data_IF_591390535258
#
_entry.id   IF_591390535258
#
_cell.length_a   1.000
_cell.length_b   1.000
_cell.length_c   1.000
_cell.angle_alpha   90.00
_cell.angle_beta   90.00
_cell.angle_gamma   90.00
#
_symmetry.space_group_name_H-M   'P 1'
#
loop_
_entity.id
_entity.type
_entity.pdbx_description
1 polymer ?
#
# COMPACT_ATOMS: atom_id res chain seq x y z
N UNK A 1 -26.50 -41.21 -39.75
CA UNK A 1 -24.18 -40.54 -40.05
C UNK A 1 -24.40 -40.07 -38.75
N UNK A 2 -23.50 -40.75 -37.50
CA UNK A 2 -22.56 -39.96 -36.99
C UNK A 2 -21.43 -39.05 -36.91
N UNK A 3 -22.01 -37.67 -37.03
CA UNK A 3 -20.54 -37.05 -36.75
C UNK A 3 -20.32 -35.31 -36.02
N UNK A 4 -21.64 -35.34 -35.11
CA UNK A 4 -20.84 -34.38 -34.28
C UNK A 4 -21.05 -34.51 -32.75
N UNK A 5 -20.57 -35.11 -31.92
CA UNK A 5 -19.77 -35.63 -31.19
C UNK A 5 -18.58 -34.79 -30.93
N UNK A 6 -18.40 -33.58 -30.90
CA UNK A 6 -16.99 -33.16 -30.69
C UNK A 6 -16.67 -33.55 -29.51
N UNK A 7 -15.75 -34.16 -29.35
CA UNK A 7 -15.31 -34.84 -27.88
C UNK A 7 -14.61 -33.35 -27.43
N UNK A 8 -15.26 -33.02 -26.65
CA UNK A 8 -14.36 -31.32 -25.61
C UNK A 8 -13.34 -32.05 -25.04
N UNK A 9 -12.54 -32.32 -25.45
CA UNK A 9 -11.14 -32.90 -24.68
C UNK A 9 -10.63 -31.86 -23.68
N UNK A 10 -11.02 -32.17 -22.43
CA UNK A 10 -10.75 -31.40 -21.21
C UNK A 10 -9.38 -30.62 -21.30
N UNK A 11 -9.61 -29.38 -21.66
CA UNK A 11 -7.99 -28.78 -22.04
C UNK A 11 -7.85 -28.45 -20.34
N UNK A 12 -6.55 -28.57 -20.17
CA UNK A 12 -5.98 -28.65 -18.58
C UNK A 12 -5.82 -26.90 -18.09
N UNK A 13 -5.67 -26.14 -19.23
CA UNK A 13 -5.71 -24.97 -19.21
C UNK A 13 -6.55 -24.06 -19.83
N UNK A 14 -7.47 -22.78 -19.16
CA UNK A 14 -8.49 -22.17 -19.89
C UNK A 14 -7.61 -21.11 -20.93
N UNK A 15 -8.29 -20.08 -22.02
CA UNK A 15 -7.59 -19.92 -23.11
C UNK A 15 -6.74 -18.98 -22.57
N UNK A 16 -6.25 -18.39 -23.04
CA UNK A 16 -4.89 -16.79 -22.71
C UNK A 16 -6.15 -15.72 -22.26
N UNK A 17 -5.58 -14.98 -21.48
CA UNK A 17 -7.00 -14.13 -20.86
C UNK A 17 -6.62 -12.89 -20.80
N UNK A 18 -7.62 -12.40 -21.27
CA UNK A 18 -7.33 -10.62 -22.17
C UNK A 18 -7.19 -9.74 -20.93
N UNK A 19 -6.28 -8.44 -20.81
CA UNK A 19 -5.67 -7.32 -19.90
C UNK A 19 -7.09 -7.13 -19.41
N UNK A 20 -8.10 -6.77 -19.70
CA UNK A 20 -9.11 -6.21 -18.53
C UNK A 20 -9.70 -7.37 -17.53
N UNK A 21 -9.60 -8.45 -18.25
CA UNK A 21 -10.24 -9.82 -16.84
C UNK A 21 -9.05 -9.81 -16.47
N UNK A 22 -7.84 -9.44 -16.53
CA UNK A 22 -6.62 -9.93 -15.91
C UNK A 22 -6.37 -8.81 -15.01
N UNK A 23 -6.39 -7.74 -14.94
CA UNK A 23 -6.75 -6.59 -14.15
C UNK A 23 -8.37 -6.73 -12.79
N UNK A 24 -9.04 -7.14 -13.74
CA UNK A 24 -10.19 -7.86 -12.43
C UNK A 24 -9.38 -8.67 -12.06
N UNK A 25 -9.17 -9.65 -11.80
CA UNK A 25 -8.46 -11.41 -11.18
C UNK A 25 -7.71 -10.55 -10.47
N UNK A 26 -6.68 -9.69 -10.40
CA UNK A 26 -5.71 -9.35 -9.25
C UNK A 26 -6.64 -8.60 -8.38
N UNK A 27 -7.33 -7.41 -9.08
CA UNK A 27 -8.33 -6.60 -8.14
C UNK A 27 -9.30 -7.57 -7.32
N UNK A 28 -9.54 -8.74 -7.69
CA UNK A 28 -10.89 -9.61 -6.46
C UNK A 28 -9.59 -10.68 -6.23
N UNK A 29 -8.35 -11.13 -6.46
CA UNK A 29 -7.46 -11.95 -5.55
C UNK A 29 -7.09 -11.53 -4.15
N UNK A 30 -7.19 -10.28 -3.83
CA UNK A 30 -7.29 -9.81 -2.90
C UNK A 30 -8.34 -9.71 -1.60
N UNK A 31 -8.63 -10.50 -1.03
CA UNK A 31 -9.86 -10.73 -0.18
C UNK A 31 -10.27 -9.59 0.93
N UNK A 32 -11.57 -9.59 0.52
CA UNK A 32 -12.50 -8.21 0.80
C UNK A 32 -11.88 -7.46 2.47
N UNK A 33 -11.80 -8.79 3.38
CA UNK A 33 -10.91 -7.79 4.46
C UNK A 33 -9.98 -7.41 4.48
N UNK A 34 -8.81 -7.83 3.90
CA UNK A 34 -7.17 -7.13 3.28
C UNK A 34 -7.69 -6.23 2.30
N UNK A 35 -8.59 -5.76 1.84
CA UNK A 35 -8.66 -4.44 1.34
C UNK A 35 -9.76 -3.51 1.91
N UNK A 36 -10.12 -4.00 3.26
CA UNK A 36 -10.90 -3.05 4.16
C UNK A 36 -9.44 -2.60 4.71
N UNK A 37 -9.00 -3.85 5.43
CA UNK A 37 -7.62 -3.56 6.28
C UNK A 37 -6.96 -2.56 5.46
N UNK A 38 -6.47 -2.93 4.41
CA UNK A 38 -5.25 -1.84 3.79
C UNK A 38 -5.64 -0.07 3.50
N UNK A 39 -7.65 -0.19 3.29
CA UNK A 39 -8.01 1.40 3.33
C UNK A 39 -8.06 2.05 4.53
N UNK A 40 -8.42 1.07 5.59
CA UNK A 40 -7.85 1.52 6.84
C UNK A 40 -6.63 1.95 7.05
N UNK A 41 -5.42 1.42 7.00
CA UNK A 41 -4.28 1.74 7.13
C UNK A 41 -4.05 3.23 6.53
N UNK A 42 -4.45 2.81 4.99
CA UNK A 42 -3.82 3.97 4.56
C UNK A 42 -5.04 5.22 4.82
N UNK A 43 -6.11 5.24 5.43
CA UNK A 43 -6.57 6.37 5.68
C UNK A 43 -6.34 7.24 7.16
N UNK A 44 -5.29 6.04 8.00
CA UNK A 44 -4.80 6.50 9.41
C UNK A 44 -3.49 7.17 9.01
N UNK A 45 -3.15 6.52 8.45
CA UNK A 45 -1.73 7.29 7.59
C UNK A 45 -1.99 8.70 6.72
N UNK A 46 -2.77 9.02 6.28
CA UNK A 46 -3.33 10.29 5.58
C UNK A 46 -4.17 11.23 6.79
N UNK A 47 -4.33 10.79 7.41
CA UNK A 47 -5.21 11.32 8.87
C UNK A 47 -4.10 11.86 9.40
N UNK A 48 -2.40 11.12 9.73
CA UNK A 48 -1.50 11.59 10.71
C UNK A 48 -0.62 12.49 9.90
N UNK A 49 -0.13 12.34 8.39
CA UNK A 49 -0.08 13.17 7.24
C UNK A 49 -0.37 14.78 7.44
N UNK A 50 -1.80 14.42 7.53
CA UNK A 50 -2.80 15.90 7.10
C UNK A 50 -2.53 16.76 8.43
N UNK A 51 -2.60 16.53 9.74
CA UNK A 51 -2.07 16.39 10.93
C UNK A 51 -0.81 16.49 11.60
N UNK A 52 0.18 16.87 10.28
CA UNK A 52 1.11 17.01 11.33
C UNK A 52 1.60 18.46 10.77
N UNK A 53 3.04 18.91 11.44
CA UNK A 53 2.83 20.12 11.09
C UNK A 53 4.45 20.03 10.10
N UNK A 54 4.99 19.67 11.10
CA UNK A 54 6.57 19.27 9.74
C UNK A 54 6.87 18.11 8.61
N UNK A 55 6.44 18.97 7.87
CA UNK A 55 6.50 17.81 6.34
C UNK A 55 7.76 17.99 5.80
N UNK A 56 8.59 18.88 5.92
CA UNK A 56 9.55 18.95 5.52
C UNK A 56 11.04 17.58 6.11
N UNK A 57 11.27 16.88 4.60
CA UNK A 57 12.25 16.05 5.46
C UNK A 57 13.34 16.45 5.67
N UNK A 58 13.90 17.89 5.54
CA UNK A 58 15.28 18.30 5.79
C UNK A 58 15.04 19.07 7.09
N UNK A 59 13.93 19.11 7.27
CA UNK A 59 13.29 19.67 8.89
C UNK A 59 13.25 18.58 9.84
N UNK A 60 13.71 17.41 9.91
CA UNK A 60 13.58 16.38 10.30
C UNK A 60 14.39 15.89 11.21
N UNK A 61 14.41 14.96 12.46
CA UNK A 61 15.52 14.83 13.58
C UNK A 61 15.83 13.47 12.06
N UNK A 62 17.50 13.34 11.99
CA UNK A 62 17.72 11.86 11.58
C UNK A 62 18.79 10.95 12.52
N UNK A 63 18.60 10.69 13.45
CA UNK A 63 19.11 9.88 14.15
C UNK A 63 20.30 8.68 13.53
N UNK A 64 19.72 8.00 12.22
CA UNK A 64 20.50 7.27 11.60
C UNK A 64 21.49 7.67 10.66
N UNK A 65 21.59 9.21 10.71
CA UNK A 65 23.05 9.77 9.63
C UNK A 65 22.65 9.84 8.30
N UNK A 66 20.65 9.10 7.58
CA UNK A 66 20.73 8.87 6.47
C UNK A 66 20.98 10.01 5.70
N UNK A 67 21.46 10.11 4.69
CA UNK A 67 21.59 10.86 3.24
C UNK A 67 20.13 11.27 3.01
N UNK A 68 19.15 12.81 3.91
CA UNK A 68 18.00 13.18 3.48
C UNK A 68 18.14 13.37 2.13
N UNK A 69 19.11 13.87 1.22
CA UNK A 69 18.88 14.89 -0.34
C UNK A 69 18.05 14.21 -1.20
N UNK A 70 17.72 12.92 -0.91
CA UNK A 70 17.01 12.12 -2.45
C UNK A 70 15.58 11.77 -1.60
N UNK A 71 15.71 12.24 -0.61
CA UNK A 71 14.26 11.64 -0.10
C UNK A 71 12.79 12.73 -0.26
N UNK A 72 11.98 12.35 -0.51
CA UNK A 72 10.41 13.38 -0.80
C UNK A 72 10.20 13.89 0.72
N UNK A 73 9.47 14.77 0.26
CA UNK A 73 8.62 15.96 1.42
C UNK A 73 7.22 15.21 2.23
N UNK A 74 7.08 14.79 2.97
CA UNK A 74 5.52 14.32 3.59
C UNK A 74 4.37 14.56 2.64
N UNK A 75 4.41 15.60 2.04
CA UNK A 75 3.35 15.87 1.18
C UNK A 75 3.53 14.95 -0.18
N UNK A 76 4.19 14.38 -0.35
CA UNK A 76 4.59 13.70 -1.57
C UNK A 76 2.86 12.64 -1.44
N UNK A 77 2.73 12.28 -3.01
CA UNK A 77 1.36 11.04 -2.54
C UNK A 77 1.90 10.01 -1.94
N UNK A 78 1.16 8.87 -0.50
CA UNK A 78 1.46 7.81 -0.45
C UNK A 78 2.34 6.67 -1.55
N UNK A 79 1.13 6.47 -2.55
CA UNK A 79 1.56 6.39 -3.82
C UNK A 79 2.63 6.53 -5.11
N UNK A 80 3.45 7.14 -4.76
CA UNK A 80 4.63 8.14 -5.20
C UNK A 80 5.69 8.31 -4.57
N UNK A 81 5.95 7.94 -3.30
CA UNK A 81 7.12 8.10 -2.64
C UNK A 81 7.50 6.43 -2.92
N UNK A 82 9.12 6.95 -3.45
CA UNK A 82 10.08 5.42 -2.95
C UNK A 82 10.34 4.90 -1.64
N UNK A 83 9.88 3.41 -1.47
CA UNK A 83 10.42 2.49 -0.92
C UNK A 83 11.31 3.50 0.40
N UNK A 84 12.87 4.30 0.21
CA UNK A 84 13.28 4.68 1.20
C UNK A 84 12.50 5.80 1.93
N UNK A 85 12.06 6.77 1.16
CA UNK A 85 11.31 7.71 1.74
C UNK A 85 10.05 7.00 2.43
N UNK A 86 9.06 6.37 2.13
CA UNK A 86 7.98 5.84 2.62
C UNK A 86 8.30 5.13 3.97
N UNK A 87 9.63 4.40 3.96
CA UNK A 87 9.91 4.22 5.34
C UNK A 87 10.31 5.18 6.57
N UNK A 88 10.95 6.05 6.04
CA UNK A 88 11.61 7.08 6.85
C UNK A 88 9.93 7.74 7.51
N UNK A 89 9.06 8.51 6.65
CA UNK A 89 7.97 8.69 6.99
C UNK A 89 7.00 7.62 7.98
N UNK A 90 7.35 6.13 7.32
CA UNK A 90 6.52 5.49 8.70
C UNK A 90 7.46 5.14 10.06
N UNK A 91 8.41 5.58 10.37
CA UNK A 91 9.53 5.12 11.49
C UNK A 91 8.46 6.52 12.08
N UNK A 92 8.78 7.96 11.81
CA UNK A 92 8.19 9.00 12.36
C UNK A 92 6.24 8.88 12.82
N UNK A 93 5.84 8.05 11.74
CA UNK A 93 4.38 7.68 11.98
C UNK A 93 4.34 6.86 13.40
N UNK A 94 4.94 5.56 13.34
CA UNK A 94 4.89 4.80 14.21
C UNK A 94 5.43 5.49 15.69
N UNK A 95 6.48 6.56 15.94
CA UNK A 95 7.05 7.00 16.69
C UNK A 95 5.64 7.91 17.92
N UNK A 96 4.88 8.62 16.81
CA UNK A 96 3.84 9.69 17.04
C UNK A 96 2.47 9.14 17.36
N UNK A 97 2.61 8.02 16.75
CA UNK A 97 1.27 7.02 17.18
C UNK A 97 0.84 7.15 18.66
N UNK A 98 -0.18 6.60 19.25
CA UNK A 98 -1.01 6.60 20.30
C UNK A 98 -1.77 6.12 20.59
N UNK A 99 -2.51 5.43 21.55
CA UNK A 99 -3.44 4.20 22.11
C UNK A 99 -4.85 5.69 21.90
N UNK A 100 -6.13 5.15 22.25
CA UNK A 100 -6.75 5.38 22.37
C UNK A 100 -6.80 6.83 23.74
N UNK A 101 -6.25 6.89 24.84
CA UNK A 101 -6.15 7.30 26.18
C UNK A 101 -5.36 8.54 25.25
N UNK A 102 -4.36 8.52 24.47
CA UNK A 102 -3.33 9.67 23.98
C UNK A 102 -2.02 9.05 24.60
N UNK A 103 -1.86 8.06 24.66
CA UNK A 103 -0.41 7.83 25.37
C UNK A 103 0.18 7.48 24.13
N UNK A 104 1.68 7.62 24.23
CA UNK A 104 2.54 7.03 22.97
C UNK A 104 2.34 5.40 23.05
N UNK A 105 2.58 4.37 21.87
CA UNK A 105 2.97 3.54 21.60
C UNK A 105 3.70 2.79 21.43
N UNK A 106 4.39 1.52 21.43
CA UNK A 106 3.77 0.52 22.52
C UNK A 106 3.90 1.26 24.10
N UNK A 107 3.46 1.03 24.80
CA UNK A 107 3.49 1.08 26.50
C UNK A 107 4.49 0.36 27.09
#
# INVERSE_FOLDING_TARGET
EAWHLISCKKRRFRDPQCVERSINNVRNAIPQTTRYKNRWGVRIFEDWQSGRENKAVMCESNPFSLDLQNFQNLETELCSMTARTLNFWLIKFVQEVCDKDGKPYPG
#
